data_IF_934761658012
#
_entry.id   IF_934761658012
#
_cell.length_a   1.000
_cell.length_b   1.000
_cell.length_c   1.000
_cell.angle_alpha   90.00
_cell.angle_beta   90.00
_cell.angle_gamma   90.00
#
_symmetry.space_group_name_H-M   'P 1'
#
loop_
_entity.id
_entity.type
_entity.pdbx_description
1 polymer ?
#
# COMPACT_ATOMS: atom_id res chain seq x y z
N UNK A 1 51.07 15.58 20.64
CA UNK A 1 51.05 14.68 20.23
C UNK A 1 49.63 14.10 20.25
N UNK A 2 49.22 14.56 22.01
CA UNK A 2 47.98 14.21 22.27
C UNK A 2 47.21 14.46 22.06
N UNK A 3 47.10 15.78 21.21
CA UNK A 3 45.79 16.49 20.22
C UNK A 3 45.34 16.37 18.91
N UNK A 4 46.55 15.83 18.23
CA UNK A 4 46.25 15.21 16.85
C UNK A 4 45.66 14.01 16.90
N UNK A 5 45.78 13.08 17.60
CA UNK A 5 44.76 11.91 18.33
C UNK A 5 43.64 12.18 18.40
N UNK A 6 43.57 13.19 19.39
CA UNK A 6 42.22 13.49 19.75
C UNK A 6 41.21 14.75 18.61
N UNK A 7 41.64 14.80 17.84
CA UNK A 7 41.04 15.74 16.81
C UNK A 7 40.39 14.43 15.49
N UNK A 8 41.67 13.83 15.53
CA UNK A 8 41.18 12.07 15.07
C UNK A 8 40.20 11.67 14.98
N UNK A 9 40.17 11.25 16.57
CA UNK A 9 38.65 10.56 17.34
C UNK A 9 37.49 11.59 17.12
N UNK A 10 37.83 12.93 17.32
CA UNK A 10 36.37 13.57 17.15
C UNK A 10 35.98 13.56 15.81
N UNK A 11 36.57 13.70 14.70
CA UNK A 11 36.96 13.39 13.67
C UNK A 11 35.55 12.07 12.90
N UNK A 12 36.16 11.07 13.73
CA UNK A 12 36.11 9.69 13.28
C UNK A 12 34.60 9.82 14.20
N UNK A 13 34.16 9.95 15.10
CA UNK A 13 32.78 10.53 15.93
C UNK A 13 31.96 11.37 14.92
N UNK A 14 32.48 12.03 14.32
CA UNK A 14 31.44 12.91 13.23
C UNK A 14 30.61 12.49 11.99
N UNK A 15 32.08 11.22 11.88
CA UNK A 15 31.88 10.62 10.78
C UNK A 15 30.54 9.20 10.77
N UNK A 16 30.88 9.05 11.68
CA UNK A 16 29.90 7.76 12.46
C UNK A 16 28.17 8.27 12.62
N UNK A 17 28.52 9.49 13.45
CA UNK A 17 26.92 10.55 13.37
C UNK A 17 26.94 10.09 11.70
N UNK A 18 27.34 11.53 11.27
CA UNK A 18 26.84 11.32 9.57
C UNK A 18 26.45 10.35 8.99
N UNK A 19 26.60 9.04 9.29
CA UNK A 19 26.61 7.89 8.82
C UNK A 19 25.14 7.37 9.24
N UNK A 20 25.35 7.26 10.88
CA UNK A 20 23.97 7.16 11.35
C UNK A 20 23.30 7.59 10.66
N UNK A 21 23.43 9.18 11.03
CA UNK A 21 22.06 9.69 10.56
C UNK A 21 21.65 9.43 9.09
N UNK A 22 22.21 9.61 8.30
CA UNK A 22 22.13 9.13 6.06
C UNK A 22 21.16 7.77 6.45
N UNK A 23 21.44 6.26 7.19
CA UNK A 23 21.11 5.22 7.48
C UNK A 23 19.60 5.41 7.83
N UNK A 24 19.55 5.90 8.92
CA UNK A 24 17.99 6.46 9.38
C UNK A 24 17.21 7.22 8.79
N UNK A 25 17.62 8.53 7.81
CA UNK A 25 16.81 9.16 7.16
C UNK A 25 16.75 8.03 5.59
N UNK A 26 17.35 7.37 5.88
CA UNK A 26 17.29 6.22 4.10
C UNK A 26 16.43 5.36 4.26
N UNK A 27 16.24 5.10 6.00
CA UNK A 27 15.16 3.48 5.76
C UNK A 27 13.54 4.50 6.23
N UNK A 28 13.80 5.93 6.78
CA UNK A 28 13.16 6.60 7.47
C UNK A 28 11.32 6.44 6.84
N UNK A 29 11.19 6.62 5.51
CA UNK A 29 10.71 7.12 4.36
C UNK A 29 10.12 6.10 3.40
N UNK A 30 9.79 4.49 4.19
CA UNK A 30 8.66 3.88 3.23
C UNK A 30 7.41 3.77 4.18
N UNK A 31 6.79 4.61 3.09
CA UNK A 31 4.81 4.54 3.30
C UNK A 31 4.55 2.69 2.54
N UNK A 32 3.28 2.62 3.20
CA UNK A 32 3.07 1.69 3.17
C UNK A 32 2.01 1.34 2.78
N UNK A 33 1.10 1.50 1.81
CA UNK A 33 -0.19 1.17 1.72
C UNK A 33 -0.65 0.19 1.91
N UNK A 34 -1.82 -0.73 2.23
CA UNK A 34 -2.56 -1.25 2.74
C UNK A 34 -3.87 -1.20 1.67
N UNK A 35 -4.38 -2.69 1.43
CA UNK A 35 -5.99 -2.62 0.53
C UNK A 35 -6.63 -3.13 2.42
N UNK A 36 -7.69 -2.33 2.62
CA UNK A 36 -8.67 -2.37 3.25
C UNK A 36 -10.17 -3.09 2.74
N UNK A 37 -10.46 -4.14 2.95
CA UNK A 37 -12.00 -4.89 2.51
C UNK A 37 -12.93 -5.13 3.29
N UNK A 38 -14.31 -4.63 3.25
CA UNK A 38 -15.21 -5.04 4.26
C UNK A 38 -15.26 -6.31 4.62
N UNK A 39 -15.64 -6.40 6.17
CA UNK A 39 -15.87 -7.94 6.95
C UNK A 39 -17.08 -8.48 6.41
N UNK A 40 -17.27 -9.78 5.88
CA UNK A 40 -18.54 -10.10 5.30
C UNK A 40 -19.44 -10.21 6.17
N UNK A 41 -19.49 -10.14 7.27
CA UNK A 41 -20.51 -9.77 8.12
C UNK A 41 -21.23 -8.75 8.39
N UNK A 42 -20.61 -7.70 7.77
CA UNK A 42 -21.04 -6.21 7.67
C UNK A 42 -21.52 -5.91 6.11
N UNK A 43 -21.29 -7.17 5.19
CA UNK A 43 -21.58 -6.64 3.67
C UNK A 43 -23.09 -7.30 3.40
N UNK A 44 -24.03 -6.12 2.89
CA UNK A 44 -24.88 -6.72 2.12
C UNK A 44 -25.22 -7.23 1.12
N UNK A 45 -24.63 -6.71 -0.02
CA UNK A 45 -24.18 -7.03 -1.25
C UNK A 45 -23.01 -6.46 -2.11
N UNK A 46 -22.49 -7.05 -3.04
CA UNK A 46 -21.54 -6.72 -4.04
C UNK A 46 -21.94 -6.44 -5.34
N UNK A 47 -21.83 -4.99 -5.91
CA UNK A 47 -22.35 -4.68 -7.20
C UNK A 47 -21.11 -4.62 -8.07
N UNK A 48 -21.25 -5.05 -9.28
CA UNK A 48 -20.52 -4.99 -10.48
C UNK A 48 -20.85 -4.89 -11.79
N UNK A 49 -20.70 -3.57 -11.85
CA UNK A 49 -21.38 -2.80 -13.10
C UNK A 49 -19.83 -2.52 -14.06
N UNK A 50 -20.59 -2.80 -14.91
CA UNK A 50 -19.76 -3.04 -16.89
C UNK A 50 -20.26 -2.63 -17.83
N UNK A 51 -20.39 -1.79 -18.38
CA UNK A 51 -20.51 -1.73 -19.60
C UNK A 51 -22.57 -1.23 -19.84
N UNK A 52 -22.80 -0.64 -18.94
CA UNK A 52 -24.39 -1.15 -18.64
C UNK A 52 -24.98 -1.78 -18.24
N UNK A 53 -24.23 -2.98 -18.25
CA UNK A 53 -24.17 -4.73 -17.08
C UNK A 53 -24.54 -3.63 -15.76
N UNK A 54 -25.21 -4.50 -15.02
CA UNK A 54 -25.46 -4.61 -13.54
C UNK A 54 -25.40 -5.53 -12.73
N UNK A 55 -24.89 -6.27 -12.16
CA UNK A 55 -24.89 -7.81 -11.43
C UNK A 55 -24.75 -7.38 -9.52
N UNK A 56 -25.62 -7.56 -9.02
CA UNK A 56 -26.06 -7.85 -7.84
C UNK A 56 -25.18 -9.18 -7.22
N UNK A 57 -24.22 -9.23 -6.36
CA UNK A 57 -24.32 -10.43 -5.62
C UNK A 57 -24.34 -9.77 -4.35
N UNK A 58 -25.18 -11.17 -3.62
CA UNK A 58 -26.07 -11.07 -2.30
C UNK A 58 -25.84 -12.43 -1.79
N UNK A 59 -25.39 -13.70 -2.62
CA UNK A 59 -25.00 -14.81 -1.84
C UNK A 59 -23.73 -14.98 -1.36
N UNK A 60 -23.67 -15.41 0.01
CA UNK A 60 -22.44 -15.21 1.19
C UNK A 60 -21.28 -15.92 1.14
N UNK A 61 -21.24 -17.27 -0.04
CA UNK A 61 -20.36 -17.91 -0.63
C UNK A 61 -19.81 -16.81 -1.70
N UNK A 62 -20.44 -16.52 -3.12
CA UNK A 62 -19.61 -15.78 -3.97
C UNK A 62 -19.45 -14.23 -3.13
N UNK A 63 -19.90 -13.68 -2.73
CA UNK A 63 -19.45 -12.86 -2.17
C UNK A 63 -17.73 -12.93 -1.14
N UNK A 64 -17.65 -14.13 -0.21
CA UNK A 64 -16.35 -14.83 0.36
C UNK A 64 -15.47 -14.95 -0.47
N UNK A 65 -15.62 -15.72 -1.56
CA UNK A 65 -15.09 -15.99 -2.91
C UNK A 65 -14.19 -14.09 -3.76
N UNK A 66 -14.92 -14.17 -3.60
CA UNK A 66 -14.46 -12.51 -4.53
C UNK A 66 -13.53 -11.71 -3.40
N UNK A 67 -14.12 -11.64 -1.77
CA UNK A 67 -13.40 -10.84 -0.81
C UNK A 67 -11.84 -11.88 -0.53
N UNK A 68 -12.22 -13.25 -0.70
CA UNK A 68 -10.85 -14.20 -0.92
C UNK A 68 -10.06 -13.96 -2.07
N UNK A 69 -10.12 -13.45 -3.20
CA UNK A 69 -9.08 -13.54 -4.16
C UNK A 69 -9.18 -11.81 -4.14
N UNK A 70 -9.41 -11.03 -4.22
CA UNK A 70 -9.28 -9.31 -3.74
C UNK A 70 -7.78 -9.74 -2.85
N UNK A 71 -8.23 -9.71 -1.27
CA UNK A 71 -7.68 -10.09 -0.48
C UNK A 71 -5.98 -10.99 -0.79
N UNK A 72 -6.21 -11.96 -1.64
CA UNK A 72 -5.01 -13.01 -2.21
C UNK A 72 -4.13 -12.12 -3.07
N UNK A 73 -4.88 -11.46 -3.72
CA UNK A 73 -4.14 -10.60 -4.49
C UNK A 73 -2.97 -9.74 -4.31
N UNK A 74 -3.24 -9.19 -3.27
CA UNK A 74 -2.79 -8.09 -2.54
C UNK A 74 -2.33 -6.45 -3.55
N UNK A 75 -1.82 -5.75 -2.50
CA UNK A 75 -1.28 -4.48 -3.72
C UNK A 75 -0.23 -5.31 -4.65
N UNK A 76 -0.36 -4.79 -5.89
CA UNK A 76 0.58 -4.91 -6.85
C UNK A 76 1.98 -4.09 -7.17
N UNK A 77 1.27 -2.80 -6.47
CA UNK A 77 2.79 -1.92 -6.29
C UNK A 77 2.57 -1.24 -5.13
N UNK A 78 3.94 -1.02 -4.97
CA UNK A 78 3.84 0.39 -3.55
C UNK A 78 3.99 1.76 -4.03
N UNK A 79 3.36 2.16 -5.08
CA UNK A 79 3.12 3.66 -5.51
C UNK A 79 2.14 4.02 -5.14
N UNK A 80 1.64 5.45 -4.88
CA UNK A 80 0.49 5.84 -4.17
C UNK A 80 -0.83 5.85 -5.53
N UNK A 81 -1.29 5.67 -5.62
CA UNK A 81 -2.66 5.91 -5.94
C UNK A 81 -2.88 7.35 -6.83
N UNK A 82 -2.16 7.79 -7.52
CA UNK A 82 -2.59 9.24 -7.87
C UNK A 82 -4.18 9.70 -9.08
N UNK A 83 -4.71 8.29 -8.69
CA UNK A 83 -6.46 8.74 -9.59
C UNK A 83 -7.25 7.68 -9.11
N UNK A 84 -8.81 8.39 -8.90
CA UNK A 84 -9.35 7.58 -7.84
C UNK A 84 -9.98 6.63 -9.06
N UNK A 85 -9.81 6.72 -10.55
CA UNK A 85 -10.62 5.60 -11.36
C UNK A 85 -9.07 5.37 -12.73
N UNK A 86 -9.49 4.24 -13.15
CA UNK A 86 -8.36 3.62 -13.96
C UNK A 86 -8.94 4.68 -15.36
N UNK A 87 -7.70 4.84 -16.29
CA UNK A 87 -7.82 6.21 -17.43
C UNK A 87 -7.55 5.19 -18.12
N UNK A 88 -7.96 5.26 -19.83
CA UNK A 88 -7.53 4.82 -21.40
C UNK A 88 -7.67 3.03 -20.96
N UNK A 89 -8.93 2.79 -20.82
CA UNK A 89 -9.37 1.24 -20.18
C UNK A 89 -10.98 1.57 -21.29
N UNK A 90 -11.01 0.26 -21.81
CA UNK A 90 -12.57 -0.14 -22.50
C UNK A 90 -13.00 -0.72 -21.67
N UNK A 91 -12.76 -1.50 -20.88
CA UNK A 91 -13.58 -2.50 -19.90
C UNK A 91 -14.11 -2.19 -18.62
N UNK A 92 -13.84 -1.07 -18.32
CA UNK A 92 -13.67 -0.97 -16.69
C UNK A 92 -15.14 -1.90 -15.61
N UNK A 93 -14.66 -2.14 -14.96
CA UNK A 93 -15.85 -2.60 -13.98
C UNK A 93 -15.57 -1.87 -12.53
N UNK A 94 -16.36 -1.44 -12.45
CA UNK A 94 -17.21 -0.68 -11.45
C UNK A 94 -17.47 -1.45 -10.04
N UNK A 95 -16.95 -1.50 -8.92
CA UNK A 95 -17.09 -2.48 -7.72
C UNK A 95 -17.40 -1.29 -6.52
N UNK A 96 -18.38 -1.48 -5.96
CA UNK A 96 -19.43 -1.01 -4.79
C UNK A 96 -19.42 -2.17 -3.64
N UNK A 97 -19.34 -2.15 -2.82
CA UNK A 97 -19.51 -3.01 -1.57
C UNK A 97 -20.88 -2.03 -0.81
N UNK A 98 -21.63 -2.67 -0.39
CA UNK A 98 -23.05 -1.99 0.08
C UNK A 98 -23.36 -2.91 1.52
#
# INVERSE_FOLDING_TARGET
MKNRNALFVILGIIVLVALAIGIFYHFRDRRTYTLNLPQLEKLESISLNQNEKDIIINDTEEMKDILYVLNGTKRVTKNESVQDAPINIDNEIKVDFQ
#
